data_IF_261631514015
#
_entry.id   IF_261631514015
#
_cell.length_a   1.000
_cell.length_b   1.000
_cell.length_c   1.000
_cell.angle_alpha   90.00
_cell.angle_beta   90.00
_cell.angle_gamma   90.00
#
_symmetry.space_group_name_H-M   'P 1'
#
loop_
_entity.id
_entity.type
_entity.pdbx_description
1 polymer ?
#
# COMPACT_ATOMS: atom_id res chain seq x y z
N UNK A 1 -51.63 12.12 6.41
CA UNK A 1 -50.91 11.57 4.63
C UNK A 1 -49.52 11.54 5.08
N UNK A 2 -49.42 10.58 4.92
CA UNK A 2 -47.81 9.81 5.54
C UNK A 2 -46.65 9.89 4.32
N UNK A 3 -46.06 10.13 4.46
CA UNK A 3 -44.67 10.74 3.88
C UNK A 3 -44.10 9.21 3.88
N UNK A 4 -44.03 8.31 2.70
CA UNK A 4 -43.32 7.37 2.82
C UNK A 4 -42.46 7.37 1.86
N UNK A 5 -41.51 7.98 2.82
CA UNK A 5 -39.80 8.08 1.91
C UNK A 5 -39.15 6.72 1.12
N UNK A 6 -39.24 6.39 -0.07
CA UNK A 6 -38.97 5.45 -0.81
C UNK A 6 -37.86 5.93 -1.00
N UNK A 7 -37.18 5.37 -0.26
CA UNK A 7 -35.10 5.23 -0.51
C UNK A 7 -35.26 4.46 -1.34
N UNK A 8 -35.36 3.26 -2.48
CA UNK A 8 -35.24 2.66 -3.14
C UNK A 8 -33.66 3.06 -3.71
N UNK A 9 -32.57 2.69 -3.23
CA UNK A 9 -31.29 2.75 -3.64
C UNK A 9 -31.13 1.72 -4.57
N UNK A 10 -31.16 1.91 -5.92
CA UNK A 10 -31.02 0.93 -6.71
C UNK A 10 -29.79 0.01 -6.91
N UNK A 11 -29.68 -1.18 -6.43
CA UNK A 11 -28.61 -2.17 -6.19
C UNK A 11 -27.18 -1.83 -7.68
N UNK A 12 -27.65 -0.94 -8.25
CA UNK A 12 -26.57 -0.30 -9.11
C UNK A 12 -25.93 0.51 -8.02
N UNK A 13 -26.75 1.74 -7.39
CA UNK A 13 -25.65 2.54 -6.99
C UNK A 13 -25.20 1.93 -5.25
N UNK A 14 -25.53 0.76 -5.21
CA UNK A 14 -24.72 0.22 -4.18
C UNK A 14 -23.61 -0.51 -4.42
N UNK A 15 -23.67 -0.91 -6.10
CA UNK A 15 -22.74 -1.30 -6.28
C UNK A 15 -21.71 -0.59 -6.98
N UNK A 16 -21.90 0.57 -7.33
CA UNK A 16 -21.21 1.70 -7.60
C UNK A 16 -20.27 2.28 -6.21
N UNK A 17 -20.77 2.38 -5.24
CA UNK A 17 -20.63 2.72 -3.80
C UNK A 17 -19.68 1.86 -3.25
N UNK A 18 -19.87 0.59 -3.37
CA UNK A 18 -18.91 -0.40 -2.86
C UNK A 18 -17.60 -0.31 -3.73
N UNK A 19 -17.96 -0.65 -4.90
CA UNK A 19 -16.47 -0.12 -5.94
C UNK A 19 -15.59 0.91 -5.75
N UNK A 20 -15.97 1.79 -5.37
CA UNK A 20 -15.91 3.30 -5.03
C UNK A 20 -14.91 3.38 -3.95
N UNK A 21 -15.82 3.04 -2.77
CA UNK A 21 -14.88 2.90 -1.24
C UNK A 21 -14.22 1.36 -1.33
N UNK A 22 -13.66 0.27 -1.96
CA UNK A 22 -13.06 -0.50 -1.89
C UNK A 22 -11.46 0.03 -2.50
N UNK A 23 -11.78 0.98 -4.01
CA UNK A 23 -10.85 1.73 -4.75
C UNK A 23 -10.30 2.81 -3.84
N UNK A 24 -10.70 3.23 -2.70
CA UNK A 24 -10.22 4.59 -1.95
C UNK A 24 -9.65 3.78 -1.01
N UNK A 25 -10.07 3.21 -0.36
CA UNK A 25 -9.56 2.32 1.04
C UNK A 25 -8.04 1.73 0.51
N UNK A 26 -7.87 0.95 -1.11
CA UNK A 26 -7.14 0.42 -1.77
C UNK A 26 -5.89 1.31 -2.00
N UNK A 27 -6.34 2.48 -2.48
CA UNK A 27 -5.74 3.71 -2.97
C UNK A 27 -4.66 4.29 -1.65
N UNK A 28 -5.49 4.70 -0.45
CA UNK A 28 -5.38 5.24 0.74
C UNK A 28 -4.44 4.54 1.86
N UNK A 29 -4.61 2.91 1.17
CA UNK A 29 -4.01 1.98 1.52
C UNK A 29 -2.02 2.13 0.71
N UNK A 30 -1.98 2.04 -0.17
CA UNK A 30 -1.13 2.10 -1.60
C UNK A 30 -0.44 3.19 -0.81
N UNK A 31 -1.22 4.95 -0.68
CA UNK A 31 -0.29 5.89 -0.36
C UNK A 31 0.84 5.68 0.90
N UNK A 32 -0.12 5.01 1.77
CA UNK A 32 0.48 5.49 3.52
C UNK A 32 1.34 3.71 3.24
N UNK A 33 1.59 2.76 2.36
CA UNK A 33 2.49 2.34 2.66
C UNK A 33 4.14 3.35 1.78
N UNK A 34 3.83 3.93 0.67
CA UNK A 34 4.88 4.68 -0.07
C UNK A 34 5.55 5.75 1.01
N UNK A 35 4.15 6.24 1.78
CA UNK A 35 5.26 7.27 2.77
C UNK A 35 5.93 6.78 3.61
N UNK A 36 5.41 5.89 4.12
CA UNK A 36 6.13 4.85 5.61
C UNK A 36 7.36 4.23 4.75
N UNK A 37 7.44 3.85 3.48
CA UNK A 37 9.00 3.64 2.80
C UNK A 37 9.67 4.50 3.31
N UNK A 38 9.45 5.86 1.88
CA UNK A 38 10.05 7.05 1.90
C UNK A 38 11.03 7.44 3.42
N UNK A 39 9.82 7.56 4.30
CA UNK A 39 10.34 7.78 5.95
C UNK A 39 11.17 7.11 6.39
N UNK A 40 10.99 5.51 6.26
CA UNK A 40 11.54 4.91 7.46
C UNK A 40 13.68 4.94 6.12
N UNK A 41 12.93 4.44 5.32
CA UNK A 41 14.69 4.37 4.37
C UNK A 41 15.43 6.00 4.25
N UNK A 42 14.57 7.12 4.07
CA UNK A 42 15.00 8.44 4.39
C UNK A 42 15.83 8.67 2.72
N UNK A 43 16.13 9.84 2.81
CA UNK A 43 16.66 10.58 1.52
C UNK A 43 17.41 9.66 0.34
N UNK A 44 18.31 8.56 0.96
CA UNK A 44 19.34 8.07 0.16
C UNK A 44 18.40 6.52 0.01
N UNK A 45 18.27 6.21 -0.04
CA UNK A 45 17.48 4.84 -0.54
C UNK A 45 16.00 5.23 -1.49
N UNK A 46 15.18 6.21 -0.94
CA UNK A 46 13.94 6.82 -1.49
C UNK A 46 14.33 7.90 -3.17
N UNK A 47 15.18 8.60 -2.95
CA UNK A 47 15.99 8.80 -4.36
C UNK A 47 16.07 7.75 -5.55
N UNK A 48 16.81 7.29 -4.85
CA UNK A 48 16.69 5.41 -6.19
C UNK A 48 15.44 4.61 -6.28
N UNK A 49 14.73 4.73 -5.46
CA UNK A 49 13.20 4.06 -5.60
C UNK A 49 12.27 4.62 -6.49
N UNK A 50 12.15 4.14 -7.39
CA UNK A 50 11.57 4.27 -8.38
C UNK A 50 9.81 4.05 -8.45
N UNK A 51 9.12 2.72 -7.72
CA UNK A 51 7.61 2.55 -7.17
C UNK A 51 8.12 2.16 -6.08
N UNK A 52 6.85 1.91 -4.83
CA UNK A 52 6.55 1.38 -4.17
C UNK A 52 4.93 0.69 -4.43
N UNK A 53 5.26 -0.37 -4.28
CA UNK A 53 3.63 -1.06 -4.36
C UNK A 53 3.48 -1.99 -3.57
N UNK A 54 2.43 -2.19 -2.82
CA UNK A 54 1.89 -3.50 -1.98
C UNK A 54 0.55 -4.41 -2.38
N UNK A 55 1.21 -5.58 -3.13
CA UNK A 55 0.42 -6.29 -4.10
C UNK A 55 0.56 -8.02 -3.30
N UNK A 56 -0.75 -8.41 -2.62
CA UNK A 56 -1.31 -9.71 -2.43
C UNK A 56 -0.05 -9.76 -1.08
N UNK A 57 -0.30 -9.06 -0.06
CA UNK A 57 0.86 -9.45 0.83
C UNK A 57 2.41 -9.18 0.54
N UNK A 58 2.66 -8.78 -0.64
CA UNK A 58 4.36 -8.50 -1.36
C UNK A 58 4.47 -6.78 -1.64
N UNK A 59 5.57 -6.27 -0.80
CA UNK A 59 5.72 -5.13 -0.83
C UNK A 59 7.14 -5.45 -2.12
N UNK A 60 6.54 -4.63 -2.98
CA UNK A 60 7.30 -4.72 -4.72
C UNK A 60 8.16 -3.17 -4.68
N UNK A 61 9.10 -3.24 -4.44
CA UNK A 61 10.19 -2.04 -4.87
C UNK A 61 11.04 -1.75 -5.65
N UNK A 62 10.92 -1.00 -6.80
CA UNK A 62 11.54 -0.83 -8.14
C UNK A 62 13.14 0.19 -7.35
N UNK A 63 13.84 -0.19 -7.56
CA UNK A 63 15.20 0.37 -7.63
C UNK A 63 15.99 0.65 -8.54
N UNK A 64 16.45 1.75 -9.03
CA UNK A 64 17.19 2.29 -9.91
C UNK A 64 18.46 1.85 -9.97
N UNK A 65 19.45 1.67 -8.71
CA UNK A 65 20.77 0.88 -8.00
C UNK A 65 20.48 0.10 -7.88
N UNK A 66 21.69 -1.16 -8.87
CA UNK A 66 21.88 -2.50 -8.56
C UNK A 66 22.35 -3.01 -7.16
N UNK A 67 23.34 -1.84 -6.79
CA UNK A 67 23.88 -1.81 -5.44
C UNK A 67 23.04 -2.18 -4.52
N UNK A 68 22.08 -1.05 -4.77
CA UNK A 68 21.29 -0.61 -3.38
C UNK A 68 20.61 -2.01 -3.33
N UNK A 69 20.07 -2.40 -4.61
CA UNK A 69 19.22 -3.42 -4.41
C UNK A 69 19.68 -4.59 -3.65
N UNK A 70 20.84 -5.20 -4.06
CA UNK A 70 21.41 -5.97 -3.42
C UNK A 70 21.78 -6.14 -1.87
N UNK A 71 22.30 -4.66 -1.28
CA UNK A 71 22.49 -4.23 0.29
C UNK A 71 21.44 -4.67 0.77
N UNK A 72 20.13 -4.00 0.25
CA UNK A 72 19.11 -3.80 0.91
C UNK A 72 17.96 -5.03 0.86
N UNK A 73 18.85 -6.45 -0.15
CA UNK A 73 18.36 -7.74 0.01
C UNK A 73 19.29 -8.72 1.03
N UNK A 74 20.12 -8.25 1.63
CA UNK A 74 20.41 -8.90 2.98
C UNK A 74 19.51 -8.33 3.87
N UNK A 75 18.70 -7.52 4.15
CA UNK A 75 18.04 -6.89 5.28
C UNK A 75 16.28 -6.87 4.93
N UNK A 76 15.87 -7.75 4.10
CA UNK A 76 14.61 -7.86 3.63
C UNK A 76 13.58 -8.09 4.49
N UNK A 77 13.89 -9.31 5.29
CA UNK A 77 12.79 -9.67 7.09
C UNK A 77 13.25 -8.93 8.02
N UNK A 78 14.21 -7.61 8.39
CA UNK A 78 14.00 -6.53 8.97
C UNK A 78 13.26 -5.78 8.52
N UNK A 79 13.53 -5.18 6.91
CA UNK A 79 12.80 -4.15 6.46
C UNK A 79 11.28 -4.55 6.53
N UNK A 80 11.21 -5.82 6.66
CA UNK A 80 9.16 -6.43 6.59
C UNK A 80 8.73 -6.20 7.40
N UNK A 81 9.45 -6.59 8.68
CA UNK A 81 8.97 -6.36 10.01
C UNK A 81 9.46 -4.62 10.71
N UNK A 82 9.88 -3.72 10.37
CA UNK A 82 10.12 -2.69 10.60
C UNK A 82 8.39 -1.67 10.04
N UNK A 83 8.45 -2.09 8.45
CA UNK A 83 7.50 -1.51 7.60
C UNK A 83 6.18 -2.16 8.05
N UNK A 84 5.59 -3.37 8.78
CA UNK A 84 4.58 -3.72 9.37
C UNK A 84 4.22 -3.24 10.19
N UNK A 85 5.56 -2.85 10.98
CA UNK A 85 5.22 -2.33 13.08
C UNK A 85 4.78 -0.66 12.67
N UNK A 86 5.68 0.06 11.43
CA UNK A 86 5.36 1.48 11.12
C UNK A 86 3.47 1.93 10.65
N UNK A 87 3.08 0.42 9.78
CA UNK A 87 1.98 0.17 9.55
C UNK A 87 0.68 -0.10 11.02
N UNK A 88 1.43 -0.31 11.97
CA UNK A 88 0.24 -0.61 12.45
C UNK A 88 0.02 -2.03 12.44
N UNK A 89 -0.10 -2.72 11.37
CA UNK A 89 -1.07 -4.19 10.94
C UNK A 89 0.85 -5.15 10.16
N UNK A 90 -0.10 -6.59 10.01
CA UNK A 90 1.09 -7.30 9.78
C UNK A 90 0.33 -7.44 7.96
N UNK A 91 0.71 -6.63 7.65
CA UNK A 91 -0.13 -6.66 6.19
C UNK A 91 1.34 -7.65 5.18
N UNK A 92 2.55 -6.80 5.34
CA UNK A 92 3.43 -7.07 4.71
C UNK A 92 4.29 -9.12 4.81
N UNK A 93 4.21 -9.85 4.29
CA UNK A 93 4.63 -11.09 4.43
C UNK A 93 5.79 -11.17 3.60
N UNK A 94 6.42 -10.56 2.14
CA UNK A 94 7.39 -10.86 1.36
C UNK A 94 7.37 -9.34 0.94
N UNK A 95 9.03 -9.07 0.53
CA UNK A 95 9.90 -8.21 0.24
C UNK A 95 10.59 -8.48 -1.23
N UNK A 96 9.69 -7.76 -2.32
CA UNK A 96 10.58 -8.15 -4.00
C UNK A 96 11.32 -6.61 -4.33
N UNK A 97 12.42 -6.85 -4.72
CA UNK A 97 13.30 -5.88 -4.98
C UNK A 97 13.36 -5.20 -6.31
N UNK A 98 13.23 -5.04 -7.30
CA UNK A 98 13.19 -5.00 -8.81
C UNK A 98 14.14 -3.83 -9.27
#
# INVERSE_FOLDING_TARGET
MAKRENDSFSIEDLMKTFIKENNLSKGMQKLKVEETWNKMMGPGVATHTTSVKLQNKTLIIQLKSSVLREELSYGKDKIIKMMNEELGETIITKLMLV
#
